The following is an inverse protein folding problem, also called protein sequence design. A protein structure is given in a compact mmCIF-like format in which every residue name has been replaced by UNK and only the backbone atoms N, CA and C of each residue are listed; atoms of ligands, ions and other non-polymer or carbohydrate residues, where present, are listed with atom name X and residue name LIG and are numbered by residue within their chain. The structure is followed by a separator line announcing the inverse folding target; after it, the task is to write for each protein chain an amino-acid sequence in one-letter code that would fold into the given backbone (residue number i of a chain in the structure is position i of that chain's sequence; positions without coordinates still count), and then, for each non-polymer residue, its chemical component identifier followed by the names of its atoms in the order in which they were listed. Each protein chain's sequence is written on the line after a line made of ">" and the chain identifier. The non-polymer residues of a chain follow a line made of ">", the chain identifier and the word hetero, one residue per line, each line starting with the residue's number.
data_IF_396610749555
#
_entry.id   IF_396610749555
#
_cell.length_a   1.000
_cell.length_b   1.000
_cell.length_c   1.000
_cell.angle_alpha   90.00
_cell.angle_beta   90.00
_cell.angle_gamma   90.00
#
_symmetry.space_group_name_H-M   'P 1'
#
loop_
_entity.id
_entity.type
_entity.pdbx_description
1 polymer ?
#
# COMPACT_ATOMS: atom_id res chain seq x y z
N UNK A 1 -8.39 -24.79 -0.41
CA UNK A 1 -6.95 -23.97 -0.59
C UNK A 1 -6.99 -23.16 -1.02
N UNK A 2 -7.40 -22.27 -2.14
CA UNK A 2 -6.74 -20.77 -2.63
C UNK A 2 -6.94 -19.45 -0.97
N UNK A 3 -8.27 -20.12 -0.20
CA UNK A 3 -8.14 -19.06 0.60
C UNK A 3 -7.54 -19.73 1.89
N UNK A 4 -6.47 -20.80 2.11
CA UNK A 4 -5.97 -21.34 3.05
C UNK A 4 -4.68 -20.78 2.99
N UNK A 5 -4.35 -20.19 1.06
CA UNK A 5 -3.11 -19.78 0.87
C UNK A 5 -2.89 -18.10 0.96
N UNK A 6 -4.03 -17.41 0.84
CA UNK A 6 -4.33 -15.80 1.16
C UNK A 6 -4.18 -15.80 2.81
N UNK A 7 -4.91 -16.46 3.70
CA UNK A 7 -4.83 -16.79 5.00
C UNK A 7 -3.31 -16.66 5.71
N UNK A 8 -2.49 -17.65 5.00
CA UNK A 8 -1.15 -18.14 5.47
C UNK A 8 -0.02 -16.93 4.91
N UNK A 9 -0.70 -16.63 3.32
CA UNK A 9 0.00 -14.82 3.33
C UNK A 9 -0.08 -13.92 3.87
N UNK A 10 -1.55 -13.31 4.62
CA UNK A 10 -1.77 -12.88 5.16
C UNK A 10 -1.36 -12.84 6.94
N UNK A 11 -0.99 -14.18 7.53
CA UNK A 11 -0.47 -13.67 8.57
C UNK A 11 0.48 -12.50 9.10
N UNK A 12 0.16 -12.32 10.51
CA UNK A 12 0.62 -10.95 11.47
C UNK A 12 0.38 -9.97 10.71
N UNK A 13 -0.81 -9.44 9.64
CA UNK A 13 -1.01 -8.49 9.03
C UNK A 13 -2.66 -8.01 9.24
N UNK A 14 -2.51 -6.84 10.10
CA UNK A 14 -3.95 -6.58 10.33
C UNK A 14 -4.63 -6.06 9.41
N UNK A 15 -6.12 -6.54 8.90
CA UNK A 15 -6.81 -5.73 8.03
C UNK A 15 -8.22 -6.82 8.39
N UNK A 16 -9.30 -5.70 7.87
CA UNK A 16 -11.07 -6.02 7.62
C UNK A 16 -11.19 -5.74 6.26
N UNK A 17 -10.93 -4.49 5.76
CA UNK A 17 -11.36 -4.62 4.57
C UNK A 17 -10.50 -5.00 3.54
N UNK A 18 -10.78 -5.91 2.19
CA UNK A 18 -9.81 -6.46 1.54
C UNK A 18 -10.65 -6.89 -0.02
N UNK A 19 -9.43 -6.72 -1.24
CA UNK A 19 -10.03 -6.87 -2.48
C UNK A 19 -9.29 -8.63 -3.29
N UNK A 20 -10.15 -9.01 -3.57
CA UNK A 20 -9.54 -10.46 -4.70
C UNK A 20 -9.15 -9.72 -6.19
N UNK A 21 -8.66 -10.37 -6.48
CA UNK A 21 -7.65 -10.46 -8.13
C UNK A 21 -6.79 -11.94 -8.27
N UNK A 22 -7.15 -11.75 -9.41
CA UNK A 22 -6.53 -13.19 -10.27
C UNK A 22 -6.01 -12.89 -11.29
N UNK A 23 -4.80 -13.75 -11.44
CA UNK A 23 -3.87 -13.76 -12.91
C UNK A 23 -3.97 -15.03 -13.62
N UNK A 24 -4.43 -14.96 -14.92
CA UNK A 24 -4.78 -15.79 -15.54
C UNK A 24 -3.60 -16.13 -17.02
N UNK A 25 -3.06 -17.26 -17.74
CA UNK A 25 -2.60 -17.95 -18.81
C UNK A 25 -3.30 -17.05 -19.94
N UNK A 26 -2.87 -15.89 -20.62
CA UNK A 26 -3.23 -15.04 -21.72
C UNK A 26 -4.06 -15.90 -22.30
N UNK A 27 -3.46 -17.09 -22.60
CA UNK A 27 -3.63 -18.11 -23.47
C UNK A 27 -5.78 -18.54 -23.62
N UNK A 28 -5.64 -18.70 -21.96
CA UNK A 28 -6.73 -19.03 -21.60
C UNK A 28 -7.91 -18.00 -21.71
N UNK A 29 -7.58 -16.99 -21.21
CA UNK A 29 -8.54 -15.67 -21.48
C UNK A 29 -8.91 -15.35 -22.72
N UNK A 30 -7.93 -15.80 -23.91
CA UNK A 30 -8.56 -15.63 -25.26
C UNK A 30 -9.29 -16.68 -25.48
N UNK A 31 -8.80 -18.04 -25.20
CA UNK A 31 -10.20 -18.70 -25.48
C UNK A 31 -11.67 -19.05 -25.23
N UNK A 32 -11.24 -17.74 -24.03
CA UNK A 32 -12.75 -17.60 -23.50
C UNK A 32 -13.56 -16.55 -24.20
N UNK A 33 -12.81 -15.41 -24.27
CA UNK A 33 -13.34 -14.59 -25.24
C UNK A 33 -13.95 -15.03 -26.75
N UNK A 34 -12.86 -16.20 -27.52
CA UNK A 34 -13.31 -16.95 -28.80
C UNK A 34 -14.35 -17.63 -28.30
N UNK A 35 -14.41 -18.37 -27.49
CA UNK A 35 -16.02 -19.29 -27.25
C UNK A 35 -17.07 -17.99 -27.12
N UNK A 36 -16.74 -17.25 -26.43
CA UNK A 36 -18.06 -15.90 -26.29
C UNK A 36 -18.65 -15.43 -27.30
N UNK A 37 -17.35 -15.07 -28.34
CA UNK A 37 -17.61 -14.54 -29.42
C UNK A 37 -18.71 -15.39 -30.49
N UNK A 38 -18.38 -16.84 -30.35
CA UNK A 38 -19.01 -17.92 -31.19
C UNK A 38 -20.60 -18.17 -30.49
N UNK A 39 -20.36 -18.26 -28.98
CA UNK A 39 -21.83 -18.12 -28.45
C UNK A 39 -22.77 -17.31 -28.97
N UNK A 40 -22.23 -16.04 -28.67
CA UNK A 40 -23.07 -14.33 -29.19
C UNK A 40 -23.54 -13.90 -27.83
N UNK A 41 -23.44 -14.54 -26.83
CA UNK A 41 -24.58 -14.35 -24.92
C UNK A 41 -24.05 -13.00 -24.72
N UNK A 42 -24.91 -12.37 -24.25
CA UNK A 42 -24.90 -11.21 -23.55
C UNK A 42 -24.51 -11.42 -22.02
N UNK A 43 -24.91 -12.58 -21.20
CA UNK A 43 -25.39 -12.85 -20.24
C UNK A 43 -23.96 -13.85 -19.56
N UNK A 44 -22.43 -13.69 -20.13
CA UNK A 44 -21.00 -14.27 -19.85
C UNK A 44 -20.68 -13.49 -18.69
N UNK A 45 -20.18 -14.24 -18.08
CA UNK A 45 -18.89 -13.58 -16.64
C UNK A 45 -17.79 -13.99 -16.97
N UNK A 46 -16.95 -13.48 -17.11
CA UNK A 46 -15.30 -14.09 -17.18
C UNK A 46 -15.22 -14.84 -15.59
N UNK A 47 -13.60 -16.09 -15.95
CA UNK A 47 -13.28 -16.63 -15.32
C UNK A 47 -12.76 -15.78 -14.17
N UNK A 48 -12.21 -14.79 -14.55
CA UNK A 48 -11.75 -13.67 -13.40
C UNK A 48 -12.75 -13.49 -12.64
N UNK A 49 -14.01 -12.80 -13.20
CA UNK A 49 -14.42 -12.39 -12.43
C UNK A 49 -15.69 -13.34 -11.58
N UNK A 50 -15.49 -14.58 -11.91
CA UNK A 50 -16.58 -15.71 -11.09
C UNK A 50 -15.97 -15.99 -10.13
N UNK A 51 -14.30 -16.31 -10.60
CA UNK A 51 -13.25 -16.58 -9.77
C UNK A 51 -13.27 -15.53 -8.30
N UNK A 52 -12.95 -14.47 -8.73
CA UNK A 52 -12.98 -12.89 -7.59
C UNK A 52 -13.80 -13.10 -6.67
N UNK A 53 -15.03 -13.52 -7.22
CA UNK A 53 -16.07 -13.24 -6.52
C UNK A 53 -16.68 -14.08 -5.75
N UNK A 54 -16.69 -15.54 -6.03
CA UNK A 54 -16.73 -17.07 -5.14
C UNK A 54 -15.30 -17.02 -4.42
N UNK A 55 -14.09 -16.64 -4.87
CA UNK A 55 -12.76 -16.64 -3.83
C UNK A 55 -13.01 -15.40 -2.27
N UNK A 56 -13.15 -14.13 -2.85
CA UNK A 56 -14.39 -13.47 -1.67
C UNK A 56 -14.77 -13.57 -0.97
N UNK A 57 -16.06 -14.04 -1.72
CA UNK A 57 -17.09 -14.67 -0.44
C UNK A 57 -16.72 -15.98 0.72
N UNK A 58 -15.99 -16.81 0.21
CA UNK A 58 -14.52 -17.78 1.04
C UNK A 58 -13.80 -17.22 2.21
N UNK A 59 -13.14 -16.34 1.85
CA UNK A 59 -12.71 -15.39 3.55
C UNK A 59 -13.63 -14.63 3.63
N UNK A 60 -14.77 -14.11 2.92
CA UNK A 60 -15.02 -13.57 4.02
C UNK A 60 -16.36 -14.28 4.96
N UNK A 61 -16.33 -15.49 5.17
CA UNK A 61 -16.82 -16.37 5.59
C UNK A 61 -16.03 -17.01 6.62
N UNK A 62 -14.54 -17.17 6.23
CA UNK A 62 -13.64 -17.33 6.87
C UNK A 62 -13.07 -16.53 7.96
N UNK A 63 -12.91 -15.16 7.51
CA UNK A 63 -12.21 -13.99 8.69
C UNK A 63 -13.42 -13.09 8.95
N UNK A 64 -14.44 -12.92 8.57
CA UNK A 64 -15.52 -11.81 8.88
C UNK A 64 -15.20 -11.01 8.18
N UNK A 65 -13.92 -10.64 7.19
CA UNK A 65 -13.93 -9.58 6.56
C UNK A 65 -14.68 -9.42 5.45
N UNK A 66 -14.29 -7.72 4.77
CA UNK A 66 -15.28 -7.03 4.08
C UNK A 66 -14.71 -7.20 2.92
N UNK A 67 -15.46 -7.77 1.73
CA UNK A 67 -14.68 -7.72 0.31
C UNK A 67 -15.64 -6.40 -0.86
N UNK A 68 -14.63 -6.13 -1.16
CA UNK A 68 -15.01 -4.98 -2.12
C UNK A 68 -13.85 -4.10 -2.97
N UNK A 69 -14.52 -3.44 -3.65
CA UNK A 69 -13.53 -2.69 -4.73
C UNK A 69 -13.04 -1.34 -3.67
N UNK A 70 -14.12 -0.80 -3.30
CA UNK A 70 -13.71 0.47 -2.26
C UNK A 70 -12.61 0.36 -0.87
N UNK A 71 -11.23 1.11 -0.94
CA UNK A 71 -10.02 1.52 -0.05
C UNK A 71 -10.45 0.22 0.24
N UNK A 72 -9.45 -1.15 -0.14
CA UNK A 72 -9.02 -1.94 0.34
C UNK A 72 -7.75 -1.81 1.78
N UNK A 73 -7.92 -2.78 2.18
CA UNK A 73 -6.41 -2.54 3.42
C UNK A 73 -5.31 -3.43 2.75
N UNK A 74 -5.92 -4.71 1.97
CA UNK A 74 -5.02 -5.52 1.75
C UNK A 74 -5.89 -6.03 0.20
N UNK A 75 -4.73 -6.45 -0.36
CA UNK A 75 -5.13 -6.53 -1.60
C UNK A 75 -4.86 -8.17 -1.87
N UNK A 76 -5.33 -9.06 -2.12
CA UNK A 76 -5.00 -10.83 -2.28
C UNK A 76 -5.08 -10.72 -4.06
N UNK A 77 -4.04 -11.57 -4.68
CA UNK A 77 -3.94 -11.34 -6.15
C UNK A 77 -3.45 -13.15 -5.81
N UNK A 78 -4.32 -14.09 -6.34
CA UNK A 78 -4.04 -15.52 -7.09
C UNK A 78 -3.15 -15.64 -8.27
N UNK A 79 -2.43 -15.72 -8.83
CA UNK A 79 -1.40 -16.44 -10.04
C UNK A 79 -1.77 -17.99 -9.57
N UNK A 80 -3.08 -17.73 -10.29
CA UNK A 80 -3.33 -19.05 -10.65
C UNK A 80 -2.41 -20.74 -11.48
N UNK A 81 -1.80 -20.01 -12.71
CA UNK A 81 -0.65 -20.36 -13.05
C UNK A 81 0.31 -20.92 -12.44
N UNK A 82 0.61 -20.12 -11.35
CA UNK A 82 2.06 -20.32 -10.38
C UNK A 82 1.65 -20.99 -9.15
N UNK A 83 -0.07 -21.11 -8.49
CA UNK A 83 -0.49 -21.62 -8.03
C UNK A 83 -0.52 -20.67 -6.52
N UNK A 84 0.20 -19.60 -6.58
CA UNK A 84 0.47 -18.58 -5.88
C UNK A 84 -0.64 -17.36 -5.57
N UNK A 85 -0.33 -17.13 -3.84
CA UNK A 85 -0.85 -15.80 -3.71
C UNK A 85 -0.32 -15.03 -3.64
N UNK A 86 -0.13 -13.43 -3.72
CA UNK A 86 0.49 -12.53 -3.31
C UNK A 86 -0.55 -11.64 -2.80
N UNK A 87 0.17 -11.04 -1.60
CA UNK A 87 -0.56 -9.85 -0.99
C UNK A 87 -0.18 -8.15 -0.99
N UNK A 88 -0.59 -7.28 -1.24
CA UNK A 88 0.04 -5.83 -1.33
C UNK A 88 -0.97 -5.08 -0.42
N UNK A 89 0.26 -4.86 0.68
CA UNK A 89 -0.95 -4.44 2.14
C UNK A 89 -0.79 -2.48 1.28
N UNK A 90 -2.20 -1.84 1.94
CA UNK A 90 -2.20 -0.38 1.29
C UNK A 90 -2.05 0.33 2.46
N UNK A 91 -1.29 1.55 1.88
CA UNK A 91 -0.97 2.96 2.68
C UNK A 91 -1.78 2.77 4.07
N UNK A 92 -1.53 3.49 4.68
CA UNK A 92 -2.14 4.19 6.15
C UNK A 92 -1.81 5.50 5.69
N UNK A 93 -3.70 6.37 5.55
CA UNK A 93 -2.96 7.66 6.01
C UNK A 93 -3.35 8.24 6.85
N UNK A 94 -2.53 8.92 7.30
CA UNK A 94 -2.54 9.71 8.45
C UNK A 94 -3.20 11.81 8.25
N UNK A 95 -4.03 12.03 8.78
CA UNK A 95 -4.40 13.35 8.19
C UNK A 95 -4.68 14.29 9.75
N UNK A 96 -4.30 15.41 9.77
CA UNK A 96 -3.71 15.99 11.39
C UNK A 96 -3.71 17.41 10.83
N UNK A 97 -3.12 18.74 11.74
CA UNK A 97 -2.60 19.70 11.82
C UNK A 97 -1.06 19.47 12.70
N UNK A 98 -0.39 20.25 12.64
CA UNK A 98 0.79 20.48 13.27
C UNK A 98 0.98 21.65 13.99
N UNK A 99 1.96 22.38 14.72
CA UNK A 99 2.22 23.61 15.53
C UNK A 99 3.38 23.68 15.42
N UNK A 100 4.22 24.89 14.91
CA UNK A 100 6.01 24.73 14.99
C UNK A 100 6.38 25.97 15.51
N UNK A 101 6.66 25.92 16.94
CA UNK A 101 7.44 26.81 17.24
C UNK A 101 8.02 27.46 17.32
N UNK A 102 9.13 26.31 16.56
CA UNK A 102 11.36 26.24 16.20
C UNK A 102 11.33 26.91 15.06
N UNK A 103 11.64 28.04 15.28
CA UNK A 103 12.53 28.75 13.81
C UNK A 103 13.89 27.97 13.44
N UNK A 104 14.23 27.42 14.03
CA UNK A 104 15.41 26.44 13.15
C UNK A 104 14.58 25.04 12.76
N UNK A 105 13.52 24.68 12.73
CA UNK A 105 13.30 23.60 12.20
C UNK A 105 12.51 23.71 10.96
N UNK A 106 12.86 22.83 10.05
CA UNK A 106 12.69 23.01 8.46
C UNK A 106 11.40 21.82 8.54
N UNK A 107 10.22 22.19 7.28
CA UNK A 107 9.06 21.50 7.68
C UNK A 107 9.87 19.84 6.69
N UNK A 108 10.30 20.07 5.92
CA UNK A 108 10.69 18.30 5.13
C UNK A 108 12.17 18.33 5.53
N UNK A 109 12.56 16.82 5.32
CA UNK A 109 13.96 16.76 5.46
C UNK A 109 14.44 17.22 4.26
N UNK A 110 15.92 17.99 4.51
CA UNK A 110 16.82 18.20 3.82
C UNK A 110 18.24 17.60 3.47
N UNK A 111 18.21 16.72 2.93
CA UNK A 111 19.81 15.84 2.62
C UNK A 111 21.00 17.56 2.34
N UNK A 112 21.75 16.52 2.54
CA UNK A 112 23.03 17.12 2.96
C UNK A 112 23.44 17.65 1.35
N UNK A 113 23.78 19.01 1.03
CA UNK A 113 24.01 19.44 -0.09
C UNK A 113 25.33 18.61 -0.84
N UNK A 114 26.38 18.30 -0.41
CA UNK A 114 27.46 17.61 -0.55
C UNK A 114 27.49 15.97 -1.04
N UNK A 115 27.24 15.50 -0.08
CA UNK A 115 26.39 13.56 -0.28
C UNK A 115 25.03 13.08 -0.29
N UNK A 116 24.34 13.94 -0.74
CA UNK A 116 22.71 14.42 -1.23
C UNK A 116 22.56 12.70 -0.25
N UNK A 117 21.94 12.58 1.21
CA UNK A 117 21.74 11.71 2.22
C UNK A 117 22.54 10.61 2.59
N UNK A 118 23.67 10.22 1.97
CA UNK A 118 24.59 9.52 2.10
C UNK A 118 25.74 9.24 3.47
N UNK A 119 25.94 10.47 4.14
CA UNK A 119 26.26 11.02 4.80
C UNK A 119 28.40 11.16 4.57
N UNK A 120 28.16 12.07 5.08
CA UNK A 120 30.07 12.61 4.70
C UNK A 120 30.54 13.22 5.87
N UNK A 121 31.78 13.27 6.14
CA UNK A 121 32.49 14.67 7.21
C UNK A 121 31.68 16.19 7.13
N UNK A 122 31.30 16.20 6.38
CA UNK A 122 30.68 17.67 6.32
C UNK A 122 29.46 18.06 7.11
N UNK A 123 28.63 16.63 6.79
CA UNK A 123 27.45 16.31 8.21
C UNK A 123 27.30 15.35 9.09
N UNK A 124 28.92 15.25 9.49
CA UNK A 124 28.95 14.64 10.91
C UNK A 124 28.34 13.05 10.47
N UNK A 125 28.42 12.37 9.38
CA UNK A 125 27.83 11.23 9.09
C UNK A 125 26.44 11.33 8.62
N UNK A 126 25.62 12.08 9.21
CA UNK A 126 24.13 12.03 8.86
C UNK A 126 23.65 11.80 7.71
N UNK A 127 24.24 12.50 7.03
CA UNK A 127 23.86 12.60 5.26
C UNK A 127 22.83 13.99 4.98
N UNK A 128 21.98 14.35 6.33
CA UNK A 128 21.08 16.08 6.60
C UNK A 128 22.01 17.10 6.32
N UNK A 129 21.26 18.19 6.11
CA UNK A 129 21.33 19.45 6.64
C UNK A 129 21.43 20.29 7.55
N UNK A 130 20.22 19.73 8.37
CA UNK A 130 19.60 19.94 9.65
C UNK A 130 19.54 18.87 10.42
N UNK A 131 19.66 18.19 11.66
CA UNK A 131 19.37 17.25 12.21
C UNK A 131 18.04 16.98 12.36
N UNK A 132 16.50 17.47 12.14
CA UNK A 132 15.62 16.48 12.24
C UNK A 132 14.58 17.83 11.01
N UNK A 133 13.42 17.51 10.85
CA UNK A 133 12.13 17.93 10.40
C UNK A 133 11.03 17.55 10.79
N UNK A 134 10.05 18.60 10.56
CA UNK A 134 8.38 18.20 11.13
C UNK A 134 8.06 17.60 10.42
N UNK A 135 8.06 16.80 9.42
CA UNK A 135 7.91 15.50 8.95
C UNK A 135 8.94 14.31 9.30
N UNK A 136 10.22 14.63 10.09
CA UNK A 136 10.65 13.27 10.87
C UNK A 136 9.83 13.42 11.87
N UNK A 137 9.79 14.19 12.86
CA UNK A 137 9.41 14.19 14.12
C UNK A 137 7.47 13.63 13.87
N UNK A 138 6.58 13.54 13.06
CA UNK A 138 5.66 13.31 12.84
C UNK A 138 5.63 11.72 12.37
N UNK A 139 6.91 11.47 11.50
CA UNK A 139 6.83 10.34 10.72
C UNK A 139 7.31 9.24 11.81
N UNK A 140 8.11 9.34 12.71
CA UNK A 140 8.75 8.65 13.60
C UNK A 140 7.98 7.70 14.55
N UNK A 141 6.91 8.52 15.06
CA UNK A 141 5.58 7.87 15.97
C UNK A 141 4.93 6.96 14.70
N UNK A 142 4.54 7.66 14.06
CA UNK A 142 3.80 6.99 13.17
C UNK A 142 4.37 5.39 12.53
N UNK A 143 5.74 5.68 12.02
CA UNK A 143 6.36 4.22 11.94
C UNK A 143 6.35 2.96 13.15
N UNK A 144 6.53 3.91 14.27
CA UNK A 144 7.03 3.02 15.38
C UNK A 144 5.72 2.39 15.83
N UNK A 145 4.67 3.17 15.15
CA UNK A 145 3.16 2.66 15.65
C UNK A 145 2.47 1.46 15.01
N UNK A 146 2.98 1.62 13.43
CA UNK A 146 2.07 0.97 12.42
C UNK A 146 2.92 -0.06 11.63
N UNK A 147 4.92 -0.31 12.20
CA UNK A 147 5.46 -1.36 11.77
C UNK A 147 6.09 -1.40 10.40
N UNK A 148 5.13 -0.03 9.44
CA UNK A 148 5.43 0.30 8.00
C UNK A 148 6.92 0.41 7.98
N UNK A 149 7.33 0.24 6.76
CA UNK A 149 8.39 -0.03 6.17
C UNK A 149 9.09 1.79 5.91
N UNK A 150 8.22 2.71 5.60
CA UNK A 150 8.32 4.00 5.41
C UNK A 150 7.53 4.89 5.35
N UNK A 151 7.75 5.96 6.15
CA UNK A 151 6.90 7.34 5.76
C UNK A 151 6.70 8.54 4.83
N UNK A 152 5.64 8.82 4.26
CA UNK A 152 5.50 9.82 3.16
C UNK A 152 4.80 11.32 3.90
N UNK A 153 5.41 12.52 3.82
CA UNK A 153 4.53 13.35 4.00
C UNK A 153 4.67 14.02 3.56
N UNK A 154 2.95 14.99 3.70
CA UNK A 154 2.76 15.93 2.60
C UNK A 154 1.54 16.93 3.65
N UNK A 155 2.57 18.07 2.96
CA UNK A 155 2.14 19.66 3.70
C UNK A 155 1.04 20.16 2.62
N UNK A 156 -0.19 20.48 3.59
CA UNK A 156 -1.01 21.65 2.67
C UNK A 156 -0.39 22.80 2.70
N UNK A 157 0.80 22.98 1.21
CA UNK A 157 1.82 24.41 1.78
C UNK A 157 3.22 24.13 2.63
N UNK A 158 3.76 25.49 2.02
CA UNK A 158 5.44 25.02 2.89
C UNK A 158 5.21 26.57 3.53
N UNK A 159 5.77 26.05 5.07
CA UNK A 159 6.47 27.31 5.72
C UNK A 159 8.05 27.57 5.33
N UNK A 160 8.83 28.65 5.85
CA UNK A 160 10.13 28.72 5.82
C UNK A 160 10.42 28.61 7.10
N UNK A 161 11.81 28.40 7.43
CA UNK A 161 12.63 27.32 8.60
C UNK A 161 12.39 28.27 9.88
N UNK A 162 12.25 29.80 9.37
CA UNK A 162 12.27 30.99 10.39
C UNK A 162 10.44 31.13 10.64
N UNK A 163 9.81 30.54 10.23
CA UNK A 163 8.35 30.53 10.29
C UNK A 163 7.68 29.91 11.27
N UNK A 164 6.98 30.52 12.19
CA UNK A 164 6.27 29.59 12.96
C UNK A 164 4.68 29.76 12.54
N UNK A 165 3.77 28.57 13.09
CA UNK A 165 2.90 28.23 12.37
C UNK A 165 1.73 27.45 13.85
#
# INVERSE_FOLDING_TARGET
>A
MWVDRALRASEGIEWHRFSCGSCWDPELLAREEALWTEIGTAWGESIRSAFNREWGKLIEARTGGVGGPQAPEIVFLADVSAGLVEITQMPLYLKGRYLKFDRSLPQTRWPCRRCQGRGCADCGGTGKTYPTSVEELLGAPALARSGAAATKFHGMGREDIDARM
#
